data_IF_973356560650
#
_entry.id   IF_973356560650
#
_cell.length_a   1.000
_cell.length_b   1.000
_cell.length_c   1.000
_cell.angle_alpha   90.00
_cell.angle_beta   90.00
_cell.angle_gamma   90.00
#
_symmetry.space_group_name_H-M   'P 1'
#
loop_
_entity.id
_entity.type
_entity.pdbx_description
1 polymer ?
#
# COMPACT_ATOMS: atom_id res chain seq x y z
N UNK A 1 17.28 -11.69 8.34
CA UNK A 1 17.22 -10.97 7.44
C UNK A 1 15.91 -11.18 6.07
N UNK A 2 15.28 -10.44 6.99
CA UNK A 2 13.60 -10.43 6.43
C UNK A 2 12.91 -9.79 5.79
N UNK A 3 13.67 -8.41 5.52
CA UNK A 3 13.71 -7.23 5.19
C UNK A 3 12.82 -6.60 3.78
N UNK A 4 13.35 -6.95 2.78
CA UNK A 4 13.23 -6.70 1.56
C UNK A 4 11.64 -7.77 1.04
N UNK A 5 11.30 -8.56 1.01
CA UNK A 5 10.48 -9.38 0.86
C UNK A 5 8.76 -8.77 0.89
N UNK A 6 8.82 -9.16 2.59
CA UNK A 6 7.72 -8.58 3.15
C UNK A 6 7.21 -7.40 2.81
N UNK A 7 7.89 -6.40 2.84
CA UNK A 7 7.70 -4.71 2.30
C UNK A 7 7.15 -4.89 1.29
N UNK A 8 7.82 -5.18 0.20
CA UNK A 8 6.59 -5.59 -1.54
C UNK A 8 5.57 -6.03 -1.56
N UNK A 9 5.37 -6.82 -1.13
CA UNK A 9 4.16 -7.52 -0.66
C UNK A 9 3.03 -6.75 -0.27
N UNK A 10 3.32 -6.32 0.70
CA UNK A 10 2.57 -5.00 1.84
C UNK A 10 2.50 -3.96 0.85
N UNK A 11 3.36 -3.45 0.41
CA UNK A 11 2.91 -2.30 -1.00
C UNK A 11 1.92 -2.63 -1.61
N UNK A 12 2.48 -3.98 -2.68
CA UNK A 12 1.49 -4.19 -3.22
C UNK A 12 -0.39 -4.58 -2.78
N UNK A 13 0.44 -5.25 -1.97
CA UNK A 13 -1.42 -5.05 -1.15
C UNK A 13 -2.00 -4.02 -0.81
N UNK A 14 -1.01 -2.92 -0.42
CA UNK A 14 -1.88 -1.48 0.08
C UNK A 14 -2.21 -0.47 -1.17
N UNK A 15 -1.65 -0.92 -2.72
CA UNK A 15 -1.89 -0.42 -3.40
C UNK A 15 -3.24 -0.99 -4.33
N UNK A 16 -3.45 -2.65 -3.71
CA UNK A 16 -4.79 -3.37 -4.17
C UNK A 16 -5.99 -2.62 -3.62
N UNK A 17 -5.87 -2.37 -2.03
CA UNK A 17 -6.86 -1.74 -1.29
C UNK A 17 -7.30 -0.43 -2.01
N UNK A 18 -6.23 0.61 -2.30
CA UNK A 18 -6.38 1.80 -2.81
C UNK A 18 -7.20 1.85 -4.79
N UNK A 19 -7.02 0.86 -4.80
CA UNK A 19 -7.62 0.68 -6.11
C UNK A 19 -8.60 0.23 -6.40
N UNK A 20 -9.17 -0.51 -5.34
CA UNK A 20 -10.66 -1.36 -5.12
C UNK A 20 -11.47 -0.66 -4.11
N UNK A 21 -11.04 0.42 -3.58
CA UNK A 21 -11.88 1.04 -3.02
C UNK A 21 -12.00 2.46 -3.37
N UNK A 22 -13.84 2.28 -2.60
CA UNK A 22 -15.20 2.97 -3.60
C UNK A 22 -14.80 4.37 -3.39
N UNK A 23 -14.15 4.75 -2.55
CA UNK A 23 -13.97 6.23 -2.56
C UNK A 23 -12.31 6.61 -3.05
N UNK A 24 -11.62 5.74 -3.41
CA UNK A 24 -10.32 6.11 -4.00
C UNK A 24 -8.93 6.36 -3.25
N UNK A 25 -10.06 6.69 -2.14
CA UNK A 25 -8.83 6.95 -0.53
C UNK A 25 -8.98 6.02 0.92
N UNK A 26 -7.87 5.90 1.45
CA UNK A 26 -7.83 5.01 2.53
C UNK A 26 -7.27 6.26 3.85
N UNK A 27 -8.43 6.29 5.15
CA UNK A 27 -8.40 7.44 6.22
C UNK A 27 -6.51 7.14 6.53
N UNK A 28 -5.96 8.01 7.07
CA UNK A 28 -4.70 7.56 7.75
C UNK A 28 -5.03 7.02 8.91
N UNK A 29 -6.16 7.61 9.74
CA UNK A 29 -6.91 7.23 11.11
C UNK A 29 -6.31 5.68 10.46
N UNK A 30 -7.19 4.95 9.76
CA UNK A 30 -7.67 3.49 9.36
C UNK A 30 -6.00 2.49 9.48
N UNK A 31 -5.21 3.07 8.41
CA UNK A 31 -4.09 2.78 8.31
C UNK A 31 -3.10 2.38 9.83
N UNK A 32 -3.45 3.38 10.72
CA UNK A 32 -2.73 3.72 11.65
C UNK A 32 -3.14 3.00 13.22
N UNK A 33 -4.20 1.90 12.91
CA UNK A 33 -4.88 1.03 13.80
C UNK A 33 -3.76 0.52 14.01
N UNK A 34 -3.71 -0.02 15.53
CA UNK A 34 -2.85 -0.63 16.10
C UNK A 34 -2.43 -2.11 15.04
N UNK A 35 -3.47 -2.57 15.11
CA UNK A 35 -3.09 -3.57 13.62
C UNK A 35 -4.14 -3.83 12.56
N UNK A 36 -3.21 -3.71 11.74
CA UNK A 36 -3.60 -3.63 10.23
C UNK A 36 -3.41 -4.69 9.79
N UNK A 37 -4.16 -6.03 10.31
CA UNK A 37 -4.40 -7.61 9.96
C UNK A 37 -3.77 -7.85 8.75
N UNK A 38 -3.41 -6.99 7.56
CA UNK A 38 -3.27 -7.46 6.33
C UNK A 38 -1.78 -6.79 6.05
N UNK A 39 -0.72 -6.25 7.07
CA UNK A 39 0.45 -5.48 6.79
C UNK A 39 1.03 -6.54 7.61
N UNK A 40 2.19 -6.86 7.16
CA UNK A 40 3.41 -7.81 7.61
C UNK A 40 4.40 -6.95 8.36
N UNK A 41 4.62 -5.66 7.60
CA UNK A 41 5.47 -4.33 8.16
C UNK A 41 4.83 -3.72 9.13
N UNK A 42 5.42 -2.92 9.70
CA UNK A 42 4.86 -1.48 10.40
C UNK A 42 3.96 -0.85 9.37
N UNK A 43 2.62 -0.53 9.26
CA UNK A 43 2.05 0.38 8.42
C UNK A 43 2.99 1.87 8.07
N UNK A 44 3.51 2.58 9.28
CA UNK A 44 4.79 3.53 8.63
C UNK A 44 5.71 3.43 7.83
N UNK A 45 6.49 2.17 7.92
CA UNK A 45 7.34 2.20 7.15
C UNK A 45 7.14 1.83 5.89
N UNK A 46 5.70 1.23 5.16
CA UNK A 46 5.12 0.99 4.11
C UNK A 46 4.26 2.19 3.76
N UNK A 47 3.81 3.26 4.21
CA UNK A 47 3.33 4.40 3.97
C UNK A 47 4.76 5.16 3.55
N UNK A 48 5.63 4.89 4.18
CA UNK A 48 6.72 6.09 4.10
C UNK A 48 7.33 5.57 2.87
N UNK A 49 7.36 4.59 2.45
CA UNK A 49 8.33 3.83 1.61
C UNK A 49 7.19 4.01 0.13
N UNK A 50 5.50 4.11 -0.43
CA UNK A 50 5.30 4.23 -0.74
C UNK A 50 5.28 5.67 -0.91
N UNK A 51 5.58 6.87 -0.41
CA UNK A 51 5.56 8.19 -0.50
C UNK A 51 6.60 8.89 -0.78
N UNK A 52 7.89 8.07 -0.76
CA UNK A 52 8.71 8.31 -1.07
C UNK A 52 9.48 7.84 -2.66
N UNK A 53 8.49 7.14 -3.14
CA UNK A 53 8.40 6.59 -4.67
C UNK A 53 7.12 7.12 -5.43
N UNK A 54 6.48 7.82 -4.45
CA UNK A 54 5.45 8.53 -5.15
C UNK A 54 4.22 7.54 -5.43
N UNK A 55 4.36 6.59 -5.02
CA UNK A 55 2.80 5.41 -5.26
C UNK A 55 1.72 6.54 -4.41
N UNK A 56 1.91 7.13 -3.90
CA UNK A 56 0.68 7.67 -2.84
C UNK A 56 1.17 9.12 -2.53
N UNK A 57 -0.49 9.72 -2.70
CA UNK A 57 -0.73 11.23 -2.11
C UNK A 57 -1.11 11.41 -0.77
N UNK A 58 -0.61 12.16 0.07
CA UNK A 58 -1.43 12.05 1.10
C UNK A 58 -1.97 13.94 1.34
N UNK A 59 -3.31 13.88 1.48
CA UNK A 59 -4.15 14.44 1.08
C UNK A 59 -5.35 15.21 2.31
N UNK A 60 -4.91 15.91 3.49
CA UNK A 60 -5.34 15.94 4.19
C UNK A 60 -5.07 14.69 5.77
N UNK A 61 -6.20 13.67 5.66
CA UNK A 61 -6.08 12.77 6.54
C UNK A 61 -6.17 11.33 5.27
N UNK A 62 -6.08 11.30 3.99
CA UNK A 62 -6.28 10.70 3.27
C UNK A 62 -5.23 10.39 2.67
N UNK A 63 -4.85 9.07 2.33
CA UNK A 63 -4.51 8.28 1.55
C UNK A 63 -4.44 8.10 0.05
N UNK A 64 -4.32 8.74 -0.74
CA UNK A 64 -4.44 8.84 -2.19
C UNK A 64 -3.87 8.02 -3.17
N UNK A 65 -4.08 7.23 -4.24
CA UNK A 65 -3.56 6.60 -5.34
C UNK A 65 -2.97 7.39 -6.15
N UNK A 66 -2.02 7.40 -6.76
CA UNK A 66 -1.10 8.31 -7.75
C UNK A 66 -1.05 7.01 -9.18
N UNK A 67 -0.71 7.48 -10.27
CA UNK A 67 -0.69 7.44 -11.57
C UNK A 67 0.78 6.43 -11.12
N UNK A 68 1.69 6.71 -10.99
CA UNK A 68 2.81 6.14 -10.70
C UNK A 68 2.29 4.81 -9.74
N UNK A 69 1.56 5.11 -8.85
CA UNK A 69 1.38 3.97 -7.94
C UNK A 69 0.21 2.61 -8.45
N UNK A 70 -0.64 3.62 -9.58
CA UNK A 70 -1.48 2.04 -10.35
C UNK A 70 -0.28 1.81 -11.36
N UNK A 71 0.57 2.03 -11.90
CA UNK A 71 1.54 2.08 -12.95
C UNK A 71 2.40 0.20 -12.08
N UNK A 72 2.86 0.43 -10.91
CA UNK A 72 3.75 -0.09 -10.43
C UNK A 72 2.80 -1.47 -9.60
N UNK A 73 1.46 -1.17 -9.63
CA UNK A 73 0.37 -2.08 -9.21
C UNK A 73 0.53 -2.91 -10.24
N UNK A 74 -0.46 -2.58 -11.54
CA UNK A 74 -0.31 -3.24 -12.57
C UNK A 74 0.77 -4.28 -13.00
N UNK A 75 2.20 -3.58 -12.70
CA UNK A 75 3.15 -4.65 -12.99
C UNK A 75 3.48 -5.17 -12.27
N UNK A 76 2.85 -5.37 -11.25
CA UNK A 76 3.14 -6.42 -9.86
C UNK A 76 2.11 -7.18 -9.39
N UNK A 77 0.95 -6.88 -9.78
CA UNK A 77 -0.61 -7.60 -9.34
C UNK A 77 -0.31 -9.13 -9.35
N UNK A 78 0.42 -9.85 -10.57
CA UNK A 78 0.23 -11.05 -10.73
C UNK A 78 0.93 -11.76 -9.42
N UNK A 79 2.00 -11.14 -8.79
CA UNK A 79 2.63 -11.44 -7.42
C UNK A 79 1.31 -11.80 -6.14
N UNK A 80 0.02 -11.46 -6.35
CA UNK A 80 -1.00 -11.49 -5.43
C UNK A 80 -1.25 -12.75 -5.74
N UNK A 81 -1.38 -13.22 -7.24
CA UNK A 81 -2.21 -14.53 -7.77
C UNK A 81 -1.38 -15.64 -7.74
N UNK A 82 0.38 -15.58 -7.08
CA UNK A 82 0.91 -16.79 -7.19
C UNK A 82 0.97 -17.66 -5.50
N UNK A 83 0.06 -16.67 -4.86
CA UNK A 83 0.36 -17.02 -3.42
C UNK A 83 -1.29 -17.19 -3.15
N UNK A 84 -1.95 -17.77 -3.80
CA UNK A 84 -3.39 -17.93 -3.79
C UNK A 84 -3.44 -19.33 -3.41
#
# INVERSE_FOLDING_TARGET
MLTAISIRSDVIYLLYKLVHQPQGDIELSEMMKKQVSWLTSDPRIVLMYCAQRAFISMVHNSIQLTDLGLNYYLDNVKYLSDHS
#
